data_IF_863521800847
#
_entry.id   IF_863521800847
#
_cell.length_a   1.000
_cell.length_b   1.000
_cell.length_c   1.000
_cell.angle_alpha   90.00
_cell.angle_beta   90.00
_cell.angle_gamma   90.00
#
_symmetry.space_group_name_H-M   'P 1'
#
loop_
_entity.id
_entity.type
_entity.pdbx_description
1 polymer ?
#
# COMPACT_ATOMS: atom_id res chain seq x y z
N UNK A 1 5.09 -20.13 4.76
CA UNK A 1 5.62 -19.19 4.82
C UNK A 1 5.99 -18.81 6.01
N UNK A 2 7.30 -18.10 5.69
CA UNK A 2 8.14 -18.03 6.72
C UNK A 2 8.02 -16.61 7.54
N UNK A 3 8.58 -16.34 8.57
CA UNK A 3 7.88 -15.38 9.96
C UNK A 3 8.78 -13.72 8.64
N UNK A 4 10.08 -14.05 8.39
CA UNK A 4 10.94 -13.45 7.38
C UNK A 4 9.44 -12.39 6.25
N UNK A 5 9.24 -13.71 5.63
CA UNK A 5 8.58 -13.33 4.56
C UNK A 5 7.36 -12.26 4.94
N UNK A 6 6.63 -12.07 5.91
CA UNK A 6 5.90 -11.19 6.92
C UNK A 6 6.69 -9.74 6.71
N UNK A 7 7.49 -9.90 7.64
CA UNK A 7 8.05 -8.91 8.06
C UNK A 7 8.79 -8.15 6.72
N UNK A 8 9.48 -9.13 5.86
CA UNK A 8 9.44 -7.99 4.45
C UNK A 8 8.38 -7.56 3.65
N UNK A 9 7.23 -8.12 3.94
CA UNK A 9 5.94 -7.86 3.18
C UNK A 9 5.46 -6.28 4.19
N UNK A 10 5.75 -6.29 5.40
CA UNK A 10 5.73 -5.43 6.34
C UNK A 10 6.09 -3.97 6.26
N UNK A 11 7.55 -4.57 5.86
CA UNK A 11 8.50 -3.41 5.35
C UNK A 11 8.07 -2.60 4.42
N UNK A 12 7.74 -3.36 3.12
CA UNK A 12 7.66 -2.86 1.83
C UNK A 12 5.87 -2.13 1.39
N UNK A 13 5.08 -2.55 3.00
CA UNK A 13 3.82 -1.47 3.38
C UNK A 13 4.68 -0.14 3.59
N UNK A 14 5.38 -0.39 4.60
CA UNK A 14 5.59 0.89 5.42
C UNK A 14 6.34 2.07 4.10
N UNK A 15 7.20 1.39 3.11
CA UNK A 15 8.26 2.07 2.32
C UNK A 15 7.16 2.62 1.06
N UNK A 16 5.95 1.66 0.69
CA UNK A 16 5.20 2.27 0.31
C UNK A 16 4.61 3.46 0.43
N UNK A 17 4.46 4.34 1.48
CA UNK A 17 3.89 5.31 2.10
C UNK A 17 4.54 6.46 2.01
N UNK A 18 5.99 6.11 2.26
CA UNK A 18 6.66 7.51 2.11
C UNK A 18 6.88 8.23 1.14
N UNK A 19 7.11 9.60 1.48
CA UNK A 19 6.70 10.32 0.34
C UNK A 19 8.20 10.83 -0.69
N UNK A 20 9.24 9.90 -0.61
CA UNK A 20 10.24 9.74 -1.26
C UNK A 20 9.78 8.40 -2.31
N UNK A 21 9.03 7.28 -2.02
CA UNK A 21 8.41 6.20 -3.10
C UNK A 21 7.13 7.01 -3.80
N UNK A 22 6.46 7.57 -3.10
CA UNK A 22 5.17 8.11 -3.70
C UNK A 22 5.83 9.02 -4.83
N UNK A 23 6.76 9.81 -4.54
CA UNK A 23 7.49 10.46 -5.73
C UNK A 23 8.24 9.72 -7.01
N UNK A 24 8.23 8.63 -6.29
CA UNK A 24 9.74 7.38 -7.17
C UNK A 24 8.52 6.51 -8.45
N UNK A 25 8.40 7.02 -9.60
CA UNK A 25 7.68 6.13 -10.28
C UNK A 25 8.16 4.58 -10.59
N UNK A 26 9.78 4.44 -10.69
CA UNK A 26 10.31 3.29 -10.93
C UNK A 26 9.98 2.68 -9.52
N UNK A 27 9.96 3.23 -8.38
CA UNK A 27 9.86 2.22 -7.53
C UNK A 27 8.23 1.54 -7.20
N UNK A 28 7.36 2.46 -7.21
CA UNK A 28 6.18 2.20 -7.47
C UNK A 28 5.33 1.42 -8.13
N UNK A 29 6.36 1.14 -10.14
CA UNK A 29 5.85 -0.04 -10.24
C UNK A 29 7.06 -1.43 -9.82
N UNK A 30 7.60 -1.06 -8.85
CA UNK A 30 8.48 -1.83 -8.73
C UNK A 30 7.62 -2.74 -7.14
N UNK A 31 6.68 -2.30 -6.97
CA UNK A 31 5.78 -1.97 -5.34
C UNK A 31 4.50 -3.01 -6.04
N UNK A 32 3.73 -2.10 -6.80
CA UNK A 32 2.31 -2.18 -7.51
C UNK A 32 2.79 -3.30 -8.54
N UNK A 33 1.80 -4.57 -8.59
CA UNK A 33 1.11 -5.60 -9.40
C UNK A 33 0.75 -4.52 -10.80
N UNK A 34 1.59 -5.54 -11.71
CA UNK A 34 0.38 -4.71 -13.22
C UNK A 34 -0.86 -5.09 -12.57
N UNK A 35 -1.39 -5.73 -12.24
CA UNK A 35 -3.17 -6.23 -11.79
C UNK A 35 -3.39 -5.27 -10.95
N UNK A 36 -2.93 -4.35 -10.30
CA UNK A 36 -2.89 -3.64 -9.30
C UNK A 36 -4.56 -2.92 -9.65
N UNK A 37 -5.11 -3.56 -8.01
CA UNK A 37 -6.33 -2.42 -7.93
C UNK A 37 -6.65 -1.34 -6.18
N UNK A 38 -6.84 -0.12 -6.44
CA UNK A 38 -7.35 0.01 -5.43
C UNK A 38 -8.81 0.52 -5.15
N UNK A 39 -9.43 0.69 -3.78
CA UNK A 39 -10.77 0.82 -3.54
C UNK A 39 -10.32 2.18 -2.39
N UNK A 40 -10.07 3.53 -3.10
CA UNK A 40 -9.76 4.68 -1.94
C UNK A 40 -11.23 4.51 -1.02
N UNK A 41 -10.73 5.36 0.45
CA UNK A 41 -11.72 5.70 1.38
C UNK A 41 -13.24 6.41 1.01
N UNK A 42 -12.97 6.93 -0.56
CA UNK A 42 -14.10 7.48 -0.97
C UNK A 42 -15.06 6.29 -1.81
N UNK A 43 -14.61 5.19 -1.91
CA UNK A 43 -15.54 3.92 -2.67
C UNK A 43 -14.92 4.40 -3.81
N UNK A 44 -14.19 5.36 -4.68
CA UNK A 44 -13.69 5.36 -6.02
C UNK A 44 -12.54 3.90 -6.27
N UNK A 45 -12.69 3.24 -7.18
CA UNK A 45 -11.63 2.33 -7.60
C UNK A 45 -11.09 2.82 -8.59
N UNK A 46 -9.61 2.79 -8.40
CA UNK A 46 -8.39 2.97 -9.15
C UNK A 46 -7.51 1.58 -9.99
N UNK A 47 -7.10 2.05 -10.99
CA UNK A 47 -6.27 0.78 -11.26
C UNK A 47 -4.82 1.62 -11.29
N UNK A 48 -3.75 0.93 -11.80
CA UNK A 48 -2.21 1.08 -11.56
C UNK A 48 -1.81 2.67 -12.76
N UNK A 49 -2.48 2.86 -13.66
CA UNK A 49 -2.35 4.14 -13.85
C UNK A 49 -2.47 5.22 -13.41
N UNK A 50 -3.95 4.97 -13.13
CA UNK A 50 -4.76 6.44 -12.27
C UNK A 50 -4.35 6.85 -10.99
N UNK A 51 -4.11 5.42 -10.11
CA UNK A 51 -3.31 5.97 -8.83
C UNK A 51 -1.93 6.49 -9.06
N UNK A 52 -0.95 6.08 -9.92
CA UNK A 52 0.81 6.22 -10.37
C UNK A 52 0.56 7.97 -10.58
N UNK A 53 -0.17 8.34 -11.63
CA UNK A 53 -0.66 9.75 -12.07
C UNK A 53 -1.41 9.90 -10.65
N UNK A 54 -1.72 9.95 -9.83
CA UNK A 54 -2.74 10.61 -8.53
C UNK A 54 -0.88 10.30 -7.00
N UNK A 55 -0.15 9.54 -6.87
CA UNK A 55 0.85 9.79 -6.36
C UNK A 55 1.62 10.65 -6.79
N UNK A 56 2.17 10.53 -8.18
CA UNK A 56 3.13 11.33 -8.71
C UNK A 56 2.95 12.77 -8.82
N UNK A 57 1.52 13.12 -8.35
CA UNK A 57 0.94 14.47 -8.44
C UNK A 57 1.32 14.92 -7.20
N UNK A 58 1.25 14.13 -6.38
CA UNK A 58 1.87 14.87 -4.82
C UNK A 58 2.64 15.56 -4.84
N UNK A 59 2.84 17.45 -3.84
CA UNK A 59 3.27 18.08 -3.38
C UNK A 59 4.23 18.21 -2.42
N UNK A 60 5.16 18.55 -2.21
CA UNK A 60 5.73 18.54 -0.31
C UNK A 60 4.90 19.03 0.04
N UNK A 61 3.55 20.14 -0.02
CA UNK A 61 2.63 20.31 0.91
C UNK A 61 2.30 19.52 1.50
N UNK A 62 2.05 18.15 1.06
CA UNK A 62 1.17 17.30 0.91
C UNK A 62 1.59 16.18 2.20
N UNK A 63 1.11 16.68 3.29
CA UNK A 63 0.95 15.76 5.03
C UNK A 63 1.66 14.05 4.58
N UNK A 64 2.77 13.90 5.09
CA UNK A 64 3.31 12.27 5.53
C UNK A 64 2.45 11.75 5.59
N UNK A 65 2.19 10.45 5.48
CA UNK A 65 1.07 9.04 5.88
C UNK A 65 1.94 8.52 7.15
N UNK A 66 1.64 8.45 8.09
CA UNK A 66 1.90 7.92 9.51
C UNK A 66 1.26 6.51 9.41
N UNK A 67 1.71 5.38 9.61
CA UNK A 67 1.14 3.84 9.52
C UNK A 67 1.34 3.59 10.93
N UNK A 68 0.03 3.05 11.43
CA UNK A 68 -0.31 3.25 12.89
C UNK A 68 -0.98 1.28 12.76
N UNK A 69 -0.77 0.76 13.84
CA UNK A 69 -1.11 -0.76 14.50
C UNK A 69 -0.94 -1.87 13.14
N UNK A 70 0.22 -1.89 12.32
CA UNK A 70 0.45 -2.54 11.44
C UNK A 70 0.13 -4.18 11.85
N UNK A 71 -0.50 -4.72 11.30
CA UNK A 71 -0.45 -6.27 11.68
C UNK A 71 -0.69 -7.02 10.18
N UNK A 72 0.33 -7.99 10.09
CA UNK A 72 -0.53 -9.25 9.32
C UNK A 72 -0.87 -10.46 9.48
N UNK A 73 -0.94 -10.97 8.38
CA UNK A 73 -1.26 -12.83 8.37
C UNK A 73 -0.80 -13.25 7.06
N UNK A 74 -0.62 -14.30 6.74
CA UNK A 74 -0.49 -15.49 5.85
C UNK A 74 -1.85 -16.06 5.55
N UNK A 75 -2.28 -15.97 4.06
CA UNK A 75 -3.41 -16.64 3.46
C UNK A 75 -2.82 -17.84 2.75
N UNK A 76 -1.81 -17.97 2.49
CA UNK A 76 -1.16 -19.19 1.57
C UNK A 76 0.40 -18.81 1.39
N UNK A 77 1.17 -19.24 1.14
CA UNK A 77 2.56 -19.41 0.74
C UNK A 77 3.17 -18.37 0.11
N UNK A 78 2.46 -17.65 -0.41
CA UNK A 78 2.35 -16.42 -1.30
C UNK A 78 1.27 -15.44 -1.24
N UNK A 79 0.18 -15.04 -0.61
CA UNK A 79 -0.51 -14.49 -0.26
C UNK A 79 -0.09 -13.80 1.33
N UNK A 80 0.00 -12.38 1.25
CA UNK A 80 -0.20 -11.65 2.62
C UNK A 80 -1.18 -10.88 2.91
N UNK A 81 -2.21 -10.96 3.42
CA UNK A 81 -2.85 -9.79 3.82
C UNK A 81 -2.64 -9.09 5.22
N UNK A 82 -2.45 -7.63 5.02
CA UNK A 82 -2.18 -6.56 5.84
C UNK A 82 -3.22 -5.58 6.48
N UNK A 83 -3.59 -4.77 7.66
CA UNK A 83 -4.32 -4.50 8.04
C UNK A 83 -3.39 -3.32 8.58
N UNK A 84 -3.96 -2.06 8.85
CA UNK A 84 -3.20 -1.07 9.72
C UNK A 84 -4.42 0.69 9.59
N UNK A 85 -3.84 1.45 10.11
CA UNK A 85 -4.55 2.58 9.97
C UNK A 85 -3.70 3.49 9.43
N UNK A 86 -4.07 4.13 8.08
CA UNK A 86 -3.31 5.79 7.84
C UNK A 86 -3.70 6.57 8.67
N UNK A 87 -2.80 7.58 8.94
CA UNK A 87 -3.14 8.94 9.45
C UNK A 87 -2.38 10.00 8.77
N UNK A 88 -3.34 11.32 7.96
CA UNK A 88 -2.28 11.78 7.30
C UNK A 88 -3.72 13.14 7.27
N UNK A 89 -2.70 14.05 7.92
CA UNK A 89 -3.16 15.43 8.58
C UNK A 89 -4.28 15.27 9.92
N UNK A 90 -5.78 15.72 9.39
CA UNK A 90 -6.88 15.00 10.44
C UNK A 90 -7.30 13.77 9.80
N UNK A 91 -7.14 13.00 8.75
CA UNK A 91 -7.86 12.27 7.90
C UNK A 91 -7.26 11.11 8.31
N UNK A 92 -8.61 10.18 9.00
CA UNK A 92 -8.07 8.71 9.49
C UNK A 92 -8.46 7.65 8.82
N UNK A 93 -7.86 6.45 8.01
CA UNK A 93 -8.34 5.69 7.38
C UNK A 93 -7.96 4.55 7.80
N UNK A 94 -9.08 3.19 8.32
CA UNK A 94 -8.61 1.69 7.41
C UNK A 94 -8.40 1.12 7.29
N UNK A 95 -6.78 0.45 6.76
CA UNK A 95 -6.49 -0.05 5.09
C UNK A 95 -6.22 -1.42 5.14
N UNK A 96 -6.83 -2.15 4.37
CA UNK A 96 -6.25 -3.41 4.24
C UNK A 96 -5.40 -3.87 2.95
N UNK A 97 -4.57 -4.13 3.08
CA UNK A 97 -3.45 -4.46 1.61
C UNK A 97 -3.27 -6.07 1.62
N UNK A 98 -3.37 -6.53 0.12
CA UNK A 98 -3.29 -7.69 -0.42
C UNK A 98 -1.71 -7.60 -1.02
N UNK A 99 -1.25 -8.37 -0.28
CA UNK A 99 -0.08 -8.67 -1.05
C UNK A 99 0.45 -9.96 -1.66
N UNK A 100 0.98 -10.17 -2.78
CA UNK A 100 1.46 -11.35 -3.27
C UNK A 100 2.43 -11.93 -4.02
N UNK A 101 3.32 -12.55 -3.72
CA UNK A 101 4.59 -12.95 -4.51
C UNK A 101 4.41 -13.35 -5.47
N UNK A 102 5.64 -12.74 -6.00
CA UNK A 102 5.65 -12.60 -7.55
C UNK A 102 7.02 -13.17 -8.22
N UNK A 103 7.19 -13.89 -9.27
CA UNK A 103 9.20 -13.99 -9.60
C UNK A 103 9.66 -13.01 -9.21
N UNK A 104 9.72 -11.78 -9.49
CA UNK A 104 10.22 -10.28 -9.13
C UNK A 104 10.61 -9.73 -7.53
N UNK A 105 9.35 -10.82 -6.70
CA UNK A 105 9.38 -10.46 -5.39
C UNK A 105 8.08 -10.03 -5.13
N UNK A 106 7.87 -9.49 -4.26
CA UNK A 106 6.36 -8.91 -3.34
C UNK A 106 5.99 -8.19 -4.33
N UNK A 107 4.20 -8.43 -4.89
CA UNK A 107 4.01 -6.58 -5.59
C UNK A 107 2.17 -6.86 -4.29
N UNK A 108 2.15 -5.61 -3.82
CA UNK A 108 0.84 -5.27 -3.73
C UNK A 108 -0.29 -5.68 -5.07
N UNK A 109 -1.31 -6.41 -4.39
CA UNK A 109 -2.22 -6.99 -5.62
C UNK A 109 -3.35 -5.57 -5.57
N UNK A 110 -3.80 -5.97 -4.25
CA UNK A 110 -5.26 -5.15 -4.03
C UNK A 110 -4.84 -4.05 -2.47
N UNK A 111 -5.68 -3.05 -2.71
CA UNK A 111 -5.74 -1.96 -1.40
C UNK A 111 -6.85 -1.42 -1.39
N UNK A 112 -7.43 -1.54 -0.09
CA UNK A 112 -8.83 -0.60 0.05
C UNK A 112 -8.93 0.11 1.45
N UNK A 113 -9.56 1.26 1.11
CA UNK A 113 -9.16 1.92 2.61
C UNK A 113 -11.09 2.07 2.92
N UNK A 114 -10.72 2.26 4.42
CA UNK A 114 -12.35 2.58 4.91
C UNK A 114 -12.36 3.94 5.63
N UNK A 115 -12.92 5.06 5.99
CA UNK A 115 -13.24 5.90 6.70
C UNK A 115 -13.20 5.70 7.85
N UNK A 116 -12.61 5.98 8.84
CA UNK A 116 -12.39 5.89 10.17
C UNK A 116 -12.75 7.45 10.84
N UNK A 117 -13.73 7.35 11.82
CA UNK A 117 -14.78 8.73 12.37
C UNK A 117 -13.97 8.87 13.85
#
# INVERSE_FOLDING_TARGET
MRDEDLAEVMALERELQTAAVRADQERLVGLLAPDFEEIGASGRVWDLQSILGMLLAEDDETPDIEVHGLIGRAITEDVVILRWQSVRGDRRVQRTSLWQRRPEGWRLVHHQGTPAF
#
